data_IF_214877970804
#
_entry.id   IF_214877970804
#
_cell.length_a   1.000
_cell.length_b   1.000
_cell.length_c   1.000
_cell.angle_alpha   90.00
_cell.angle_beta   90.00
_cell.angle_gamma   90.00
#
_symmetry.space_group_name_H-M   'P 1'
#
loop_
_entity.id
_entity.type
_entity.pdbx_description
1 polymer ?
#
# COMPACT_ATOMS: atom_id res chain seq x y z
N UNK A 1 -5.84 -9.01 23.27
CA UNK A 1 -6.53 -8.89 22.21
C UNK A 1 -7.49 -7.54 22.03
N UNK A 2 -6.81 -7.19 20.88
CA UNK A 2 -8.19 -5.69 20.43
C UNK A 2 -9.20 -6.36 20.20
N UNK A 3 -10.33 -6.26 20.74
CA UNK A 3 -11.59 -6.79 20.31
C UNK A 3 -12.87 -5.26 19.48
N UNK A 4 -12.66 -4.71 19.20
CA UNK A 4 -13.11 -3.44 17.98
C UNK A 4 -11.74 -2.49 17.19
N UNK A 5 -12.45 -1.91 16.13
CA UNK A 5 -11.64 -1.14 15.69
C UNK A 5 -11.58 0.25 16.33
N UNK A 6 -12.49 0.88 17.13
CA UNK A 6 -12.57 2.17 18.43
C UNK A 6 -11.05 1.70 19.19
N UNK A 7 -11.23 0.48 19.95
CA UNK A 7 -9.96 -0.02 20.91
C UNK A 7 -9.05 0.25 20.04
N UNK A 8 -8.67 -0.24 18.84
CA UNK A 8 -7.23 -0.03 18.29
C UNK A 8 -6.93 1.58 17.47
N UNK A 9 -7.67 2.28 17.18
CA UNK A 9 -7.45 3.96 16.97
C UNK A 9 -7.46 4.29 18.61
N UNK A 10 -8.00 4.40 19.81
CA UNK A 10 -7.68 4.72 21.09
C UNK A 10 -6.25 4.30 21.67
N UNK A 11 -5.74 2.93 20.86
CA UNK A 11 -4.42 2.29 21.05
C UNK A 11 -3.53 3.55 20.61
N UNK A 12 -3.70 3.64 19.23
CA UNK A 12 -2.71 3.77 17.99
C UNK A 12 -2.46 5.65 18.26
N UNK A 13 -3.63 6.61 18.68
CA UNK A 13 -3.81 7.44 19.12
C UNK A 13 -2.55 8.35 20.25
N UNK A 14 -2.33 6.75 20.91
CA UNK A 14 -1.57 7.12 22.24
C UNK A 14 0.14 7.38 21.78
N UNK A 15 0.42 6.98 20.67
CA UNK A 15 1.72 6.92 19.42
C UNK A 15 2.07 8.37 19.98
N UNK A 16 3.75 8.35 19.77
CA UNK A 16 4.45 9.29 19.77
C UNK A 16 4.21 9.50 18.22
N UNK A 17 4.13 10.91 17.70
CA UNK A 17 4.02 11.26 16.42
C UNK A 17 5.60 11.92 16.21
N UNK A 18 6.05 12.46 15.21
CA UNK A 18 7.58 13.29 14.71
C UNK A 18 7.27 13.92 15.89
N UNK A 19 8.68 14.32 16.15
CA UNK A 19 9.21 15.30 16.93
C UNK A 19 9.62 16.65 16.03
N UNK A 20 10.42 16.35 14.95
CA UNK A 20 10.45 17.65 14.39
C UNK A 20 10.52 17.08 12.92
N UNK A 21 9.15 16.92 12.32
CA UNK A 21 8.64 16.73 10.78
C UNK A 21 9.46 17.26 9.48
N UNK A 22 10.32 15.93 8.57
CA UNK A 22 10.72 17.02 7.74
C UNK A 22 9.94 17.71 6.48
N UNK A 23 9.87 18.86 6.08
CA UNK A 23 9.37 19.65 5.03
C UNK A 23 9.33 18.74 3.68
N UNK A 24 10.47 18.79 3.87
CA UNK A 24 11.32 17.76 2.03
C UNK A 24 10.90 16.93 2.05
N UNK A 25 10.51 16.16 3.12
CA UNK A 25 10.06 14.41 3.67
C UNK A 25 8.49 13.94 3.69
N UNK A 26 8.05 15.75 3.40
CA UNK A 26 6.74 15.62 3.60
C UNK A 26 6.01 14.56 5.03
N UNK A 27 7.00 14.61 5.65
CA UNK A 27 6.17 13.79 7.15
C UNK A 27 5.42 14.25 8.00
N UNK A 28 4.05 13.56 7.74
CA UNK A 28 3.19 13.58 8.49
C UNK A 28 2.34 12.06 8.91
N UNK A 29 1.94 12.24 10.04
CA UNK A 29 1.63 11.13 10.59
C UNK A 29 -0.08 10.83 9.96
N UNK A 30 -0.11 9.45 9.76
CA UNK A 30 -1.33 8.82 9.33
C UNK A 30 -2.18 9.54 10.62
N UNK A 31 -3.54 9.68 10.53
CA UNK A 31 -4.72 10.10 11.77
C UNK A 31 -5.10 8.94 11.86
N UNK A 32 -4.72 8.40 13.35
CA UNK A 32 -4.73 7.56 14.61
C UNK A 32 -6.74 6.34 13.91
N UNK A 33 -7.38 7.01 13.59
CA UNK A 33 -9.06 6.37 13.22
C UNK A 33 -8.66 6.25 11.90
N UNK A 34 -8.20 6.95 10.97
CA UNK A 34 -7.65 6.72 9.76
C UNK A 34 -7.25 4.97 9.46
N UNK A 35 -5.85 5.04 10.39
CA UNK A 35 -5.07 4.04 10.33
C UNK A 35 -5.94 2.95 11.06
N UNK A 36 -6.40 2.42 12.07
CA UNK A 36 -7.26 2.25 12.41
C UNK A 36 -8.70 1.34 11.37
N UNK A 37 -9.20 2.35 10.93
CA UNK A 37 -10.48 1.85 10.05
C UNK A 37 -9.10 1.35 8.68
N UNK A 38 -8.66 1.18 8.17
CA UNK A 38 -7.76 0.81 7.05
C UNK A 38 -7.31 -0.80 7.55
N UNK A 39 -6.57 -0.82 8.80
CA UNK A 39 -6.36 -1.66 9.10
C UNK A 39 -7.49 -3.16 9.55
N UNK A 40 -8.30 -2.39 10.44
CA UNK A 40 -9.22 -3.07 10.48
C UNK A 40 -10.22 -3.74 9.48
N UNK A 41 -10.37 -3.54 8.35
CA UNK A 41 -11.04 -3.95 6.92
C UNK A 41 -9.76 -5.10 6.38
N UNK A 42 -8.33 -4.55 6.37
CA UNK A 42 -7.35 -5.12 6.11
C UNK A 42 -7.30 -6.74 6.82
N UNK A 43 -7.75 -6.46 8.59
CA UNK A 43 -7.51 -7.62 9.22
C UNK A 43 -9.32 -8.71 8.42
N UNK A 44 -10.37 -7.93 8.60
CA UNK A 44 -11.31 -8.70 7.89
C UNK A 44 -11.54 -9.80 6.61
N UNK A 45 -10.48 -8.92 5.67
CA UNK A 45 -10.43 -9.15 4.62
C UNK A 45 -8.99 -10.53 4.25
N UNK A 46 -8.54 -10.98 5.69
CA UNK A 46 -6.77 -11.78 5.81
C UNK A 46 -5.89 -11.34 5.43
N UNK A 47 -5.90 -10.26 5.22
CA UNK A 47 -4.58 -9.12 4.66
C UNK A 47 -3.58 -9.53 5.98
N UNK A 48 -3.80 -9.40 6.94
CA UNK A 48 -2.79 -9.02 7.81
C UNK A 48 -2.47 -10.51 9.42
N UNK A 49 -3.66 -11.03 9.69
CA UNK A 49 -3.09 -12.11 10.69
C UNK A 49 -2.64 -13.03 9.92
N UNK A 50 -1.53 -13.31 11.02
CA UNK A 50 -0.51 -14.62 10.25
C UNK A 50 0.30 -14.35 8.71
N UNK A 51 0.29 -13.44 8.64
CA UNK A 51 0.79 -12.51 7.53
C UNK A 51 2.69 -11.94 7.98
N UNK A 52 2.90 -12.02 6.89
CA UNK A 52 4.55 -11.16 6.40
C UNK A 52 4.24 -9.81 5.80
N UNK A 53 4.45 -8.55 6.51
CA UNK A 53 4.35 -7.66 6.22
C UNK A 53 5.07 -6.65 6.00
N UNK A 54 5.51 -5.46 5.06
CA UNK A 54 6.16 -4.80 5.25
C UNK A 54 5.21 -3.15 5.54
N UNK A 55 6.21 -2.11 6.30
CA UNK A 55 5.34 -1.20 5.92
C UNK A 55 6.60 -0.27 5.41
N UNK A 56 6.20 0.69 4.10
CA UNK A 56 6.86 1.04 3.31
C UNK A 56 7.17 2.59 3.54
N UNK A 57 8.46 3.41 4.33
CA UNK A 57 8.47 4.93 4.54
C UNK A 57 7.23 5.20 5.86
N UNK A 58 7.72 4.22 7.00
CA UNK A 58 7.12 3.76 7.60
C UNK A 58 6.88 4.52 9.30
N UNK A 59 7.75 5.54 9.05
CA UNK A 59 7.76 6.97 9.62
C UNK A 59 7.78 6.45 11.17
N UNK A 60 6.87 6.92 12.25
CA UNK A 60 6.85 6.55 13.63
C UNK A 60 6.13 5.21 13.65
N UNK A 61 5.69 4.20 12.68
CA UNK A 61 5.32 3.05 12.08
C UNK A 61 3.60 2.68 12.85
N UNK A 62 2.97 3.99 12.69
CA UNK A 62 1.38 3.82 13.06
C UNK A 62 0.73 2.12 12.10
N UNK A 63 1.10 2.29 11.33
CA UNK A 63 0.54 1.36 9.94
C UNK A 63 0.88 0.03 10.41
N UNK A 64 2.44 -0.27 10.77
CA UNK A 64 2.72 -1.53 10.74
C UNK A 64 2.79 -2.09 12.21
N UNK A 65 2.59 -1.17 13.12
CA UNK A 65 2.65 -1.22 14.30
C UNK A 65 1.11 -1.78 14.49
N UNK A 66 -0.12 -1.00 14.32
CA UNK A 66 -1.62 -1.74 13.97
C UNK A 66 -1.40 -3.17 13.51
N UNK A 67 -0.67 -3.34 12.62
CA UNK A 67 -0.68 -4.99 11.73
C UNK A 67 -0.36 -5.33 12.78
N UNK A 68 0.90 -4.76 13.67
CA UNK A 68 1.38 -6.62 14.70
C UNK A 68 0.03 -6.55 16.00
N UNK A 69 -0.27 -5.08 16.12
CA UNK A 69 -1.09 -5.45 17.47
C UNK A 69 -2.37 -6.23 16.73
N UNK A 70 -2.12 -6.49 15.74
CA UNK A 70 -3.78 -7.24 14.95
C UNK A 70 -3.60 -8.93 14.89
N UNK A 71 -2.29 -9.24 14.67
CA UNK A 71 -1.64 -10.52 14.76
C UNK A 71 -1.09 -10.78 13.74
N UNK A 72 -0.33 -9.77 12.59
CA UNK A 72 0.73 -9.78 11.59
C UNK A 72 1.84 -11.11 12.09
N UNK A 73 2.13 -12.08 11.15
CA UNK A 73 3.35 -13.16 11.77
C UNK A 73 4.41 -12.04 11.86
N UNK A 74 5.13 -11.10 10.92
CA UNK A 74 6.61 -10.53 11.20
C UNK A 74 6.01 -8.76 10.69
N UNK A 75 6.90 -8.13 10.83
CA UNK A 75 6.13 -6.78 9.81
C UNK A 75 8.08 -6.16 9.69
N UNK A 76 7.86 -6.25 8.29
CA UNK A 76 9.30 -4.98 8.14
C UNK A 76 9.33 -3.39 8.25
N UNK A 77 9.71 -2.80 9.23
CA UNK A 77 9.99 -1.29 8.80
C UNK A 77 10.78 -0.81 8.34
N UNK A 78 10.42 -0.03 6.62
CA UNK A 78 11.35 0.17 6.12
C UNK A 78 11.54 1.80 6.54
N UNK A 79 12.24 2.53 6.92
CA UNK A 79 12.56 4.12 7.05
C UNK A 79 13.46 4.50 7.02
N UNK A 80 14.21 5.29 6.13
CA UNK A 80 15.06 6.13 5.73
C UNK A 80 15.75 7.01 6.78
N UNK A 81 14.63 7.89 7.72
CA UNK A 81 15.25 8.60 8.94
C UNK A 81 15.16 7.94 9.95
N UNK A 82 16.29 7.83 10.50
CA UNK A 82 16.69 7.33 11.44
C UNK A 82 16.16 8.15 12.50
N UNK A 83 15.79 9.11 13.13
CA UNK A 83 15.14 9.44 14.31
C UNK A 83 13.48 9.09 14.00
N UNK A 84 12.83 8.81 12.96
CA UNK A 84 11.63 8.39 12.71
C UNK A 84 11.62 6.66 13.21
N UNK A 85 12.63 6.10 13.34
CA UNK A 85 12.71 4.52 13.78
C UNK A 85 13.17 4.91 15.11
N UNK A 86 13.91 5.58 15.40
CA UNK A 86 14.59 5.29 17.24
C UNK A 86 12.72 5.87 17.88
N UNK A 87 11.69 6.63 17.03
CA UNK A 87 10.62 6.94 17.40
C UNK A 87 9.41 5.90 17.23
N UNK A 88 9.75 5.20 16.45
CA UNK A 88 9.49 4.04 16.20
C UNK A 88 9.51 2.88 17.21
N UNK A 89 10.73 2.79 17.61
CA UNK A 89 10.93 1.53 18.33
C UNK A 89 10.94 2.13 19.85
N UNK A 90 10.41 3.43 20.50
CA UNK A 90 9.20 3.68 21.97
C UNK A 90 8.25 3.45 21.47
N UNK A 91 7.48 3.14 20.82
CA UNK A 91 6.01 3.37 20.22
C UNK A 91 6.00 2.27 20.29
N UNK A 92 6.76 0.81 19.95
CA UNK A 92 6.52 -1.05 19.97
C UNK A 92 6.89 -0.58 21.71
N UNK A 93 7.66 -0.31 22.47
CA UNK A 93 7.88 -0.41 23.78
C UNK A 93 6.84 -0.58 24.29
N UNK A 94 5.98 0.87 23.77
CA UNK A 94 4.89 1.25 24.49
C UNK A 94 3.52 0.31 24.56
N UNK A 95 3.73 -0.39 23.14
CA UNK A 95 2.46 -1.02 22.72
C UNK A 95 2.62 -2.16 23.51
N UNK A 96 3.74 -2.91 23.68
CA UNK A 96 4.42 -3.83 24.27
C UNK A 96 3.46 -3.82 26.01
N UNK A 97 4.02 -2.97 26.53
CA UNK A 97 3.40 -2.50 27.94
C UNK A 97 2.09 -2.43 27.91
N UNK A 98 1.49 -1.99 27.40
CA UNK A 98 -0.26 -1.86 27.05
C UNK A 98 -1.11 -2.71 27.02
N UNK A 99 -0.71 -3.99 25.82
CA UNK A 99 -1.01 -4.76 25.75
C UNK A 99 -0.83 -6.40 26.33
N UNK A 100 0.23 -6.32 27.32
CA UNK A 100 1.00 -7.27 27.85
C UNK A 100 1.30 -8.72 27.10
N UNK A 101 2.11 -8.19 25.93
CA UNK A 101 2.30 -9.50 24.83
C UNK A 101 3.96 -8.68 23.96
N UNK A 102 4.62 -9.35 24.34
CA UNK A 102 5.77 -8.97 23.58
C UNK A 102 5.49 -9.04 21.74
N UNK A 103 6.15 -8.13 21.11
CA UNK A 103 6.23 -7.75 19.86
C UNK A 103 7.83 -7.60 19.29
N UNK A 104 8.78 -7.70 19.61
CA UNK A 104 9.63 -7.13 19.42
C UNK A 104 10.05 -8.36 18.69
N UNK A 105 9.90 -9.36 18.58
CA UNK A 105 10.53 -10.50 18.01
C UNK A 105 10.20 -10.64 16.33
N UNK A 106 8.59 -10.21 16.25
CA UNK A 106 7.84 -10.03 15.11
C UNK A 106 8.50 -8.60 14.29
N UNK A 107 8.55 -7.49 14.85
CA UNK A 107 9.47 -6.30 14.20
C UNK A 107 10.81 -6.63 13.80
N UNK A 108 10.77 -6.16 12.91
CA UNK A 108 12.16 -5.77 12.31
C UNK A 108 12.44 -4.42 11.55
N UNK A 109 13.29 -3.35 12.00
CA UNK A 109 13.52 -2.47 11.62
C UNK A 109 14.70 -2.18 10.78
N UNK A 110 14.34 -1.86 9.49
CA UNK A 110 15.56 -1.25 8.71
C UNK A 110 15.54 0.37 7.78
N UNK A 111 16.81 1.15 8.58
CA UNK A 111 17.06 2.26 8.54
C UNK A 111 17.63 2.30 6.71
N UNK A 112 16.67 1.97 6.02
CA UNK A 112 17.03 2.20 4.52
C UNK A 112 15.93 3.08 3.78
N UNK A 113 16.68 3.26 2.27
CA UNK A 113 15.58 3.60 1.42
C UNK A 113 14.84 2.67 0.88
N UNK A 114 13.64 2.86 0.57
CA UNK A 114 12.57 1.61 0.39
C UNK A 114 13.12 0.93 -1.27
N UNK A 115 13.87 1.36 -1.93
CA UNK A 115 14.73 1.31 -3.12
C UNK A 115 15.36 0.06 -3.02
N UNK A 116 15.92 0.07 -1.33
CA UNK A 116 17.28 -1.24 -1.36
C UNK A 116 16.37 -2.24 -0.27
N UNK A 117 15.03 -2.19 -0.23
CA UNK A 117 14.35 -3.42 0.28
C UNK A 117 14.13 -3.97 -0.76
N UNK A 118 13.80 -5.77 -0.59
CA UNK A 118 13.91 -6.61 -1.67
C UNK A 118 13.31 -8.19 -1.32
N UNK A 119 12.95 -7.85 0.23
CA UNK A 119 11.90 -9.04 0.47
C UNK A 119 10.81 -9.57 0.15
N UNK A 120 10.29 -10.01 -0.28
CA UNK A 120 8.84 -10.70 -0.93
C UNK A 120 8.13 -11.00 0.61
N UNK A 121 6.75 -10.10 0.48
CA UNK A 121 6.04 -10.46 1.62
C UNK A 121 4.72 -10.56 1.10
N UNK A 122 3.78 -10.92 2.25
CA UNK A 122 2.12 -11.45 1.45
C UNK A 122 1.55 -9.92 1.11
N UNK A 123 1.87 -8.87 2.13
CA UNK A 123 0.83 -7.30 2.42
C UNK A 123 1.92 -6.00 2.21
N UNK A 124 1.57 -5.61 1.88
CA UNK A 124 2.51 -4.41 2.11
C UNK A 124 0.87 -3.05 2.64
N UNK A 125 1.92 -2.46 3.72
CA UNK A 125 1.10 -1.23 3.61
C UNK A 125 1.60 -0.13 3.87
N UNK A 126 1.29 1.16 3.02
CA UNK A 126 2.27 2.79 3.00
C UNK A 126 1.46 3.56 3.04
N UNK A 127 2.09 4.52 3.55
CA UNK A 127 0.98 5.65 2.83
C UNK A 127 2.36 6.89 2.96
N UNK A 128 2.87 6.90 1.53
CA UNK A 128 4.20 7.66 0.64
C UNK A 128 3.48 9.00 0.65
N UNK A 129 4.81 9.90 0.48
CA UNK A 129 4.46 11.16 0.39
C UNK A 129 3.98 11.68 -0.70
N UNK A 130 2.90 12.32 -0.58
CA UNK A 130 1.75 12.81 -1.75
C UNK A 130 2.55 13.60 -2.77
N UNK A 131 3.52 13.64 -3.15
CA UNK A 131 4.23 14.38 -4.23
C UNK A 131 4.03 15.74 -4.76
N UNK A 132 3.85 16.21 -3.44
CA UNK A 132 4.18 17.92 -3.40
C UNK A 132 5.05 18.66 -3.44
N UNK A 133 6.28 17.79 -2.58
CA UNK A 133 7.84 18.62 -2.70
C UNK A 133 8.50 17.46 -3.83
N UNK A 134 8.61 16.46 -3.75
CA UNK A 134 9.02 15.63 -4.69
C UNK A 134 8.11 14.92 -5.78
N UNK A 135 8.16 15.66 -7.07
CA UNK A 135 7.53 14.95 -8.01
C UNK A 135 7.46 13.56 -8.31
N UNK A 136 6.87 12.66 -8.56
CA UNK A 136 7.01 11.63 -8.67
C UNK A 136 7.12 10.54 -7.11
N UNK A 137 6.98 10.87 -6.24
CA UNK A 137 7.50 10.20 -4.99
C UNK A 137 6.70 8.91 -4.88
N UNK A 138 5.41 9.05 -4.84
CA UNK A 138 4.39 8.26 -4.98
C UNK A 138 3.96 6.76 -5.95
N UNK A 139 5.04 7.11 -7.49
CA UNK A 139 4.86 6.20 -8.52
C UNK A 139 6.38 5.28 -7.96
N UNK A 140 7.21 5.97 -7.08
CA UNK A 140 8.34 5.18 -6.64
C UNK A 140 7.61 4.04 -5.77
N UNK A 141 7.18 4.47 -4.36
CA UNK A 141 6.66 3.65 -3.72
C UNK A 141 5.75 2.53 -4.41
N UNK A 142 5.01 2.66 -5.03
CA UNK A 142 3.87 2.32 -5.55
C UNK A 142 4.60 0.88 -6.58
N UNK A 143 5.51 1.54 -7.75
CA UNK A 143 6.38 0.15 -8.45
C UNK A 143 7.36 -0.67 -7.17
N UNK A 144 7.67 0.15 -6.14
CA UNK A 144 8.04 -1.01 -5.13
C UNK A 144 7.62 -1.55 -4.74
N UNK A 145 6.12 -1.36 -4.14
CA UNK A 145 4.76 -2.33 -3.57
C UNK A 145 4.93 -3.83 -4.80
N UNK A 146 4.59 -3.15 -5.93
CA UNK A 146 3.80 -3.89 -6.88
C UNK A 146 5.00 -5.35 -7.16
N UNK A 147 6.26 -4.98 -6.84
CA UNK A 147 7.33 -6.11 -7.37
C UNK A 147 7.74 -6.89 -6.02
N UNK A 148 6.75 -6.82 -4.83
CA UNK A 148 7.18 -7.01 -3.82
C UNK A 148 6.14 -7.95 -3.16
N UNK A 149 5.27 -7.37 -3.10
CA UNK A 149 3.23 -8.51 -2.58
C UNK A 149 2.81 -8.13 -3.46
N UNK A 150 1.45 -9.06 -3.32
CA UNK A 150 0.49 -9.47 -4.36
C UNK A 150 -0.83 -8.86 -3.62
N UNK A 151 -0.61 -8.38 -2.35
CA UNK A 151 -1.25 -7.11 -1.87
C UNK A 151 -1.08 -6.02 -0.72
N UNK A 152 -1.56 -5.16 -1.32
CA UNK A 152 -0.90 -3.58 -1.17
C UNK A 152 -2.35 -2.86 -0.66
N UNK A 153 -1.54 -1.67 0.48
CA UNK A 153 -2.70 -0.76 1.24
C UNK A 153 -1.68 0.37 0.85
N UNK A 154 -2.61 1.51 0.26
CA UNK A 154 -1.35 2.21 -0.44
C UNK A 154 -2.41 3.80 -0.17
N UNK A 155 -1.67 4.58 0.74
CA UNK A 155 -2.45 5.87 0.55
C UNK A 155 -2.14 7.11 -0.65
N UNK A 156 -3.01 7.57 -0.78
CA UNK A 156 -3.14 8.89 -2.16
C UNK A 156 -4.19 9.55 -1.91
N UNK A 157 -3.83 11.29 -2.58
CA UNK A 157 -5.02 12.11 -2.58
C UNK A 157 -5.63 11.27 -3.39
N UNK A 158 -7.27 11.57 -3.51
CA UNK A 158 -8.60 11.23 -4.44
C UNK A 158 -8.01 11.75 -6.07
N UNK A 159 -7.54 13.18 -6.27
CA UNK A 159 -6.97 13.96 -6.86
C UNK A 159 -6.29 12.82 -8.39
N UNK A 160 -5.66 11.86 -7.69
CA UNK A 160 -4.60 11.14 -8.62
C UNK A 160 -5.31 9.59 -8.43
N UNK A 161 -6.76 9.71 -8.80
CA UNK A 161 -7.28 8.35 -9.08
C UNK A 161 -6.84 7.74 -9.96
N UNK A 162 -6.90 8.41 -11.05
CA UNK A 162 -6.55 8.25 -12.50
C UNK A 162 -5.54 7.68 -12.60
N UNK A 163 -4.43 8.47 -11.93
CA UNK A 163 -2.87 7.59 -11.95
C UNK A 163 -2.95 6.59 -11.02
N UNK A 164 -3.29 6.49 -9.92
CA UNK A 164 -3.17 4.83 -9.36
C UNK A 164 -4.23 3.77 -9.91
N UNK A 165 -4.95 4.24 -10.16
CA UNK A 165 -5.54 3.05 -11.54
C UNK A 165 -5.08 2.52 -12.22
N UNK A 166 -4.48 3.90 -13.50
CA UNK A 166 -3.20 3.06 -14.61
C UNK A 166 -2.33 2.24 -14.01
N UNK A 167 -1.33 3.04 -13.58
CA UNK A 167 -0.72 2.16 -12.58
C UNK A 167 -1.07 0.81 -12.25
N UNK A 168 -1.86 0.83 -11.50
CA UNK A 168 -2.26 -0.26 -11.08
C UNK A 168 -2.42 -1.98 -12.16
N UNK A 169 -2.65 -1.24 -13.18
CA UNK A 169 -3.11 -1.78 -14.21
C UNK A 169 -1.69 -2.35 -15.07
N UNK A 170 -1.25 -1.54 -15.19
CA UNK A 170 0.18 -1.69 -16.01
C UNK A 170 1.18 -2.92 -15.21
N UNK A 171 0.72 -2.97 -13.76
CA UNK A 171 1.84 -3.65 -12.90
C UNK A 171 0.76 -5.03 -12.60
N UNK A 172 -0.33 -5.48 -13.42
CA UNK A 172 -1.23 -6.71 -13.22
C UNK A 172 -1.77 -6.46 -11.85
N UNK A 173 -2.42 -5.22 -11.53
CA UNK A 173 -3.18 -5.27 -10.19
C UNK A 173 -4.36 -4.66 -10.50
N UNK A 174 -5.61 -5.53 -9.95
CA UNK A 174 -6.94 -4.61 -9.88
C UNK A 174 -6.93 -4.03 -8.56
N UNK A 175 -7.90 -3.31 -8.70
CA UNK A 175 -7.90 -2.37 -7.13
C UNK A 175 -9.52 -2.95 -6.65
N UNK A 176 -9.46 -3.35 -5.50
CA UNK A 176 -10.43 -4.46 -5.03
C UNK A 176 -11.83 -3.47 -3.70
N UNK A 177 -10.41 -2.90 -3.57
CA UNK A 177 -11.69 -1.50 -2.63
C UNK A 177 -10.57 -0.61 -2.88
N UNK A 178 -11.74 0.98 -2.35
CA UNK A 178 -11.11 2.59 -1.89
C UNK A 178 -12.00 2.50 -0.43
N UNK A 179 -11.37 2.92 0.02
CA UNK A 179 -11.85 3.69 1.52
C UNK A 179 -11.67 5.11 0.86
N UNK A 180 -12.28 6.35 0.95
CA UNK A 180 -12.04 7.96 1.55
C UNK A 180 -12.19 7.91 2.34
N UNK A 181 -11.37 9.42 2.84
CA UNK A 181 -11.45 10.15 4.01
C UNK A 181 -11.05 11.65 4.04
N UNK A 182 -11.31 12.34 4.76
CA UNK A 182 -11.36 13.65 4.77
C UNK A 182 -9.74 13.35 6.05
N UNK A 183 -8.86 13.65 5.32
CA UNK A 183 -7.57 13.52 6.41
C UNK A 183 -7.16 14.96 6.70
N UNK A 184 -7.04 14.75 7.76
CA UNK A 184 -6.45 16.27 9.17
C UNK A 184 -5.42 16.32 8.70
N UNK A 185 -4.46 17.16 8.39
CA UNK A 185 -3.33 17.64 8.42
C UNK A 185 -2.53 18.81 9.41
N UNK A 186 -2.07 18.45 10.45
CA UNK A 186 -1.85 19.14 11.61
C UNK A 186 -0.89 20.42 11.26
N UNK A 187 -1.21 21.85 11.35
CA UNK A 187 -0.68 22.43 11.05
C UNK A 187 1.24 22.16 11.97
N UNK A 188 1.95 21.58 11.10
CA UNK A 188 3.01 21.38 11.36
C UNK A 188 4.19 22.19 11.60
N UNK A 189 3.57 24.09 11.14
CA UNK A 189 5.15 24.49 10.68
C UNK A 189 3.87 25.98 11.39
N UNK A 190 4.99 26.76 11.73
CA UNK A 190 4.67 28.23 12.17
C UNK A 190 3.94 29.49 11.30
N UNK A 191 4.41 28.66 9.74
CA UNK A 191 3.25 29.56 8.74
C UNK A 191 1.91 29.22 8.45
N UNK A 192 1.59 27.78 8.75
CA UNK A 192 -0.09 27.23 8.94
C UNK A 192 -0.50 28.48 8.94
N UNK A 193 -1.32 29.33 8.15
CA UNK A 193 -2.53 29.75 8.67
C UNK A 193 -3.76 29.69 9.34
N UNK A 194 -3.88 27.84 9.10
CA UNK A 194 -4.87 27.31 9.36
C UNK A 194 -4.10 26.22 10.85
N UNK A 195 -4.57 25.94 11.76
CA UNK A 195 -4.20 24.78 12.46
C UNK A 195 -4.52 23.59 12.14
N UNK A 196 -5.74 23.19 11.31
CA UNK A 196 -5.89 22.12 10.45
C UNK A 196 -6.07 22.09 9.13
N UNK A 197 -5.48 21.61 8.56
CA UNK A 197 -5.83 21.53 6.90
C UNK A 197 -6.60 20.36 6.83
N UNK A 198 -7.61 20.11 5.87
CA UNK A 198 -7.77 18.53 5.33
C UNK A 198 -7.74 18.56 3.83
N UNK A 199 -7.21 17.47 3.70
CA UNK A 199 -7.32 17.00 2.45
C UNK A 199 -8.17 15.35 1.78
N UNK A 200 -8.16 15.34 0.86
CA UNK A 200 -9.22 13.95 -0.16
C UNK A 200 -8.49 12.82 -0.06
N UNK A 201 -7.88 12.03 0.99
CA UNK A 201 -7.23 10.77 0.45
C UNK A 201 -8.22 9.53 0.16
N UNK A 202 -7.56 8.69 -0.11
CA UNK A 202 -7.66 7.47 -0.29
C UNK A 202 -6.83 6.37 0.19
N UNK A 203 -7.55 5.10 0.94
CA UNK A 203 -6.45 4.36 0.27
C UNK A 203 -7.06 3.31 -0.22
N UNK A 204 -6.45 2.75 -1.24
CA UNK A 204 -6.84 2.03 -2.12
C UNK A 204 -5.66 0.54 -1.78
N UNK A 205 -6.90 -0.53 -1.73
CA UNK A 205 -6.53 -1.74 -1.99
C UNK A 205 -6.26 -2.66 -3.06
N UNK A 206 -5.25 -2.76 -3.39
CA UNK A 206 -4.91 -3.43 -4.57
C UNK A 206 -4.26 -4.67 -4.79
N UNK A 207 -4.84 -5.78 -5.45
CA UNK A 207 -4.21 -7.04 -5.42
C UNK A 207 -4.25 -7.45 -6.73
N UNK A 208 -3.08 -8.55 -6.97
CA UNK A 208 -2.68 -9.15 -8.17
C UNK A 208 -3.52 -9.96 -8.82
N UNK A 209 -3.71 -9.82 -9.90
CA UNK A 209 -4.76 -10.49 -10.97
C UNK A 209 -4.12 -11.67 -11.57
N UNK A 210 -4.34 -13.30 -10.63
CA UNK A 210 -4.15 -14.10 -11.42
C UNK A 210 -4.52 -14.59 -12.67
N UNK A 211 -3.78 -14.95 -13.26
CA UNK A 211 -4.55 -14.74 -14.91
C UNK A 211 -4.38 -16.43 -14.89
N UNK A 212 -5.70 -16.59 -15.10
CA UNK A 212 -5.72 -17.99 -15.65
C UNK A 212 -5.57 -18.58 -17.15
N UNK A 213 -4.18 -19.24 -17.45
CA UNK A 213 -3.91 -19.90 -18.82
C UNK A 213 -5.14 -19.36 -19.76
N UNK A 214 -6.22 -19.72 -19.74
CA UNK A 214 -7.09 -19.03 -20.77
C UNK A 214 -7.55 -17.74 -20.84
N UNK A 215 -7.31 -17.12 -19.87
CA UNK A 215 -7.30 -15.72 -20.04
C UNK A 215 -6.11 -14.72 -20.67
N UNK A 216 -4.72 -15.65 -20.67
CA UNK A 216 -3.70 -15.22 -21.21
C UNK A 216 -3.85 -14.47 -22.90
N UNK A 217 -4.59 -16.01 -23.64
CA UNK A 217 -4.65 -16.08 -24.93
C UNK A 217 -5.28 -14.90 -25.60
N UNK A 218 -6.30 -14.58 -24.96
CA UNK A 218 -7.55 -13.22 -25.09
C UNK A 218 -6.86 -11.57 -24.78
N UNK A 219 -5.52 -11.70 -23.72
CA UNK A 219 -5.38 -10.49 -23.38
C UNK A 219 -3.88 -10.48 -24.57
N UNK A 220 -3.49 -11.18 -25.16
CA UNK A 220 -2.60 -11.25 -26.76
C UNK A 220 -3.05 -10.39 -27.50
N UNK A 221 -4.17 -11.35 -27.86
CA UNK A 221 -5.08 -10.83 -29.13
C UNK A 221 -5.59 -9.53 -28.71
N UNK A 222 -5.56 -9.22 -27.23
CA UNK A 222 -6.44 -7.30 -27.63
C UNK A 222 -4.90 -6.70 -27.79
N UNK A 223 -3.65 -7.19 -27.47
CA UNK A 223 -2.45 -5.84 -27.63
C UNK A 223 -1.68 -6.73 -29.57
N UNK A 224 -2.37 -7.58 -29.57
CA UNK A 224 -1.83 -7.48 -31.14
C UNK A 224 -3.25 -6.78 -32.23
N UNK A 225 -4.40 -7.15 -31.71
CA UNK A 225 -5.06 -5.47 -32.05
C UNK A 225 -4.67 -4.46 -32.52
N UNK A 226 -4.64 -3.99 -30.72
CA UNK A 226 -4.22 -3.01 -30.90
C UNK A 226 -2.77 -1.79 -31.91
N UNK A 227 -2.06 -3.16 -31.53
CA UNK A 227 -0.88 -2.90 -32.72
C UNK A 227 -1.00 -2.59 -34.21
N UNK A 228 -2.00 -3.72 -35.03
CA UNK A 228 -2.71 -3.64 -35.89
C UNK A 228 -3.46 -2.01 -36.15
N UNK A 229 -4.36 -1.57 -35.08
CA UNK A 229 -5.21 -0.10 -35.53
C UNK A 229 -4.00 1.40 -35.66
N UNK A 230 -2.20 0.83 -34.91
CA UNK A 230 -1.41 1.30 -35.00
C UNK A 230 -1.02 1.93 -36.24
N UNK A 231 -0.79 0.92 -37.18
CA UNK A 231 0.13 0.90 -38.20
C UNK A 231 -1.20 0.95 -39.13
N UNK A 232 -1.78 1.89 -39.69
CA UNK A 232 -3.00 2.39 -40.54
C UNK A 232 -2.75 1.73 -42.00
N UNK A 233 -3.36 0.27 -42.20
CA UNK A 233 -3.39 -0.49 -43.29
C UNK A 233 -4.57 -1.03 -43.16
N UNK A 234 -5.88 0.05 -43.53
CA UNK A 234 -6.85 -1.03 -44.06
C UNK A 234 -7.32 -1.96 -44.96
N UNK A 235 -7.47 -3.34 -44.74
CA UNK A 235 -7.82 -4.30 -45.30
C UNK A 235 -8.88 -5.18 -45.12
N UNK A 236 -10.16 -5.31 -45.82
CA UNK A 236 -11.01 -5.55 -45.16
C UNK A 236 -10.30 -6.99 -45.24
N UNK A 237 -11.36 -8.26 -44.30
CA UNK A 237 -11.29 -9.42 -43.73
C UNK A 237 -11.80 -9.41 -42.34
N UNK A 238 -12.79 -10.39 -42.63
CA UNK A 238 -14.13 -10.79 -41.58
C UNK A 238 -13.11 -11.14 -40.54
N UNK A 239 -14.15 -11.27 -38.98
CA UNK A 239 -14.08 -11.28 -38.04
C UNK A 239 -13.69 -12.77 -37.77
N UNK A 240 -12.42 -13.31 -36.87
CA UNK A 240 -12.31 -14.20 -36.67
C UNK A 240 -12.90 -14.85 -35.34
N UNK A 241 -14.12 -15.89 -35.39
CA UNK A 241 -14.11 -16.15 -34.22
C UNK A 241 -13.43 -17.38 -33.90
N UNK A 242 -13.16 -16.54 -32.26
CA UNK A 242 -12.25 -17.47 -31.30
C UNK A 242 -13.33 -18.98 -30.98
N UNK A 243 -12.46 -20.02 -32.03
CA UNK A 243 -13.08 -21.50 -31.07
C UNK A 243 -12.01 -22.18 -30.20
N UNK A 244 -12.28 -22.33 -29.75
CA UNK A 244 -11.41 -22.99 -28.67
C UNK A 244 -10.91 -24.67 -29.30
N UNK A 245 -9.49 -24.01 -29.54
CA UNK A 245 -8.89 -25.52 -30.06
C UNK A 245 -8.64 -26.19 -28.96
N UNK A 246 -9.83 -27.40 -28.96
CA UNK A 246 -9.83 -28.67 -28.17
C UNK A 246 -9.61 -29.47 -29.03
N UNK A 247 -8.22 -30.65 -29.49
CA UNK A 247 -8.16 -32.15 -29.94
C UNK A 247 -6.90 -32.22 -30.78
N UNK A 248 -6.04 -32.32 -30.52
CA UNK A 248 -4.99 -32.52 -31.42
C UNK A 248 -3.63 -33.51 -30.29
N UNK A 249 -4.40 -34.14 -29.49
CA UNK A 249 -3.21 -35.08 -29.53
C UNK A 249 -3.51 -36.68 -29.27
N UNK A 250 -3.08 -37.18 -30.50
CA UNK A 250 -3.26 -38.31 -31.31
C UNK A 250 -2.63 -38.53 -32.10
N UNK A 251 -1.32 -39.34 -32.29
CA UNK A 251 -1.23 -39.57 -33.97
C UNK A 251 0.14 -39.30 -33.78
N UNK A 252 1.10 -40.09 -33.28
CA UNK A 252 2.45 -40.52 -33.26
C UNK A 252 3.41 -40.47 -31.96
#
# INVERSE_FOLDING_TARGET
MIKSKSNLAILLSKLRIFEAPKLKAEQYTTDSEIAAAVLWQAYYLRDIENKTIADLGSGTGILGLGALVLGAKKVFFVESDKSSIQTLELNLKFLEEKIGTKLVKKAIFLNKDIKDFNKKVDTIVQNPPFGTKQKHADKIFLKKAFSLANVIYSFHKLETEGFVNKISEDYGFGITNLWKFDFPIKATYSFHKKRIQRIKVGCWRMKKIKLNNSEISCRFCRIYVIFKLYKGHTTHMGIPICQPILTLASYF
#
